data_IF_069972587713
#
_entry.id   IF_069972587713
#
_cell.length_a   1.000
_cell.length_b   1.000
_cell.length_c   1.000
_cell.angle_alpha   90.00
_cell.angle_beta   90.00
_cell.angle_gamma   90.00
#
_symmetry.space_group_name_H-M   'P 1'
#
loop_
_entity.id
_entity.type
_entity.pdbx_description
1 polymer ?
#
# COMPACT_ATOMS: atom_id res chain seq x y z
N UNK A 1 -23.06 -53.74 54.99
CA UNK A 1 -21.83 -54.18 55.05
C UNK A 1 -20.38 -53.18 54.86
N UNK A 2 -19.87 -53.19 55.62
CA UNK A 2 -18.96 -51.86 55.61
C UNK A 2 -17.59 -52.37 54.71
N UNK A 3 -17.06 -51.17 54.18
CA UNK A 3 -15.78 -51.02 54.12
C UNK A 3 -15.16 -50.14 52.94
N UNK A 4 -14.48 -49.11 53.41
CA UNK A 4 -13.10 -48.14 52.88
C UNK A 4 -13.63 -47.20 51.69
N UNK A 5 -13.34 -46.02 51.95
CA UNK A 5 -12.69 -45.02 51.06
C UNK A 5 -11.32 -45.44 50.90
N UNK A 6 -10.54 -44.54 50.96
CA UNK A 6 -10.07 -43.31 51.10
C UNK A 6 -9.16 -42.57 49.74
N UNK A 7 -9.49 -41.54 49.65
CA UNK A 7 -8.60 -40.20 49.32
C UNK A 7 -7.20 -40.51 48.98
N UNK A 8 -6.61 -39.08 48.70
CA UNK A 8 -5.11 -38.67 48.21
C UNK A 8 -4.14 -39.56 47.43
N UNK A 9 -3.35 -38.97 46.67
CA UNK A 9 -2.33 -37.87 46.51
C UNK A 9 -1.77 -38.37 45.74
N UNK A 10 -1.23 -37.17 44.48
CA UNK A 10 0.01 -37.25 43.99
C UNK A 10 0.74 -37.95 42.78
N UNK A 11 0.86 -37.79 41.80
CA UNK A 11 2.23 -37.63 41.20
C UNK A 11 2.04 -37.36 39.77
N UNK A 12 2.18 -36.02 39.16
CA UNK A 12 3.55 -35.86 38.64
C UNK A 12 3.51 -35.86 36.62
N UNK A 13 3.43 -35.40 36.14
CA UNK A 13 3.98 -34.38 34.85
C UNK A 13 3.55 -34.27 33.39
N UNK A 14 3.26 -32.81 33.63
CA UNK A 14 4.17 -31.87 33.36
C UNK A 14 3.88 -32.07 31.92
N UNK A 15 3.25 -31.36 30.58
CA UNK A 15 3.67 -31.13 29.24
C UNK A 15 3.20 -29.52 29.61
N UNK A 16 3.93 -28.73 29.82
CA UNK A 16 4.60 -27.53 29.11
C UNK A 16 4.20 -27.12 27.69
N UNK A 17 3.59 -25.93 28.05
CA UNK A 17 4.44 -24.55 27.14
C UNK A 17 3.03 -24.34 26.05
N UNK A 18 2.38 -24.01 26.11
CA UNK A 18 2.05 -22.54 25.73
C UNK A 18 1.39 -21.36 26.50
N UNK A 19 2.16 -20.14 27.71
CA UNK A 19 1.28 -19.19 27.52
C UNK A 19 1.07 -18.70 27.00
N UNK A 20 -0.22 -18.52 26.55
CA UNK A 20 -0.90 -17.72 25.72
C UNK A 20 -1.23 -16.42 27.38
N UNK A 21 -0.40 -15.59 27.38
CA UNK A 21 -0.60 -14.21 28.21
C UNK A 21 -0.83 -13.52 27.57
N UNK A 22 -2.74 -13.90 27.44
CA UNK A 22 -3.86 -13.32 27.42
C UNK A 22 -3.60 -11.74 28.78
N UNK A 23 -2.82 -10.54 27.53
CA UNK A 23 -2.20 -9.25 28.80
C UNK A 23 -4.11 -8.55 28.61
N UNK A 24 -4.41 -8.74 29.89
CA UNK A 24 -6.19 -7.92 29.62
C UNK A 24 -6.05 -6.29 29.01
N UNK A 25 -4.90 -5.83 28.98
CA UNK A 25 -4.69 -4.39 28.77
C UNK A 25 -4.76 -4.79 27.40
N UNK A 26 -4.90 -5.55 26.41
CA UNK A 26 -4.43 -5.28 25.06
C UNK A 26 -5.91 -4.63 24.69
N UNK A 27 -6.76 -4.60 25.18
CA UNK A 27 -8.08 -3.32 24.73
C UNK A 27 -7.48 -1.83 24.61
N UNK A 28 -7.09 -1.62 25.50
CA UNK A 28 -6.16 -0.46 25.73
C UNK A 28 -4.98 0.39 24.52
N UNK A 29 -4.57 -1.08 24.23
CA UNK A 29 -3.77 -1.12 22.24
C UNK A 29 -4.88 -0.82 21.55
N UNK A 30 -5.65 0.54 21.73
CA UNK A 30 -6.14 1.11 20.28
C UNK A 30 -5.22 0.40 18.79
N UNK A 31 -5.77 -0.19 18.38
CA UNK A 31 -5.42 0.26 16.56
C UNK A 31 -4.37 1.47 16.73
N UNK A 32 -2.96 1.63 16.66
CA UNK A 32 -2.47 3.06 16.22
C UNK A 32 -2.86 2.95 14.87
N UNK A 33 -4.18 3.79 14.82
CA UNK A 33 -4.47 4.66 13.62
C UNK A 33 -3.42 5.20 13.37
N UNK A 34 -2.27 4.59 12.04
CA UNK A 34 -1.50 5.36 11.64
C UNK A 34 -1.52 6.69 11.09
N UNK A 35 -2.38 7.49 12.31
CA UNK A 35 -2.33 9.00 11.24
C UNK A 35 -1.05 8.57 10.26
N UNK A 36 -1.21 8.76 8.81
CA UNK A 36 -0.32 9.17 8.05
C UNK A 36 0.85 10.25 8.75
N UNK A 37 1.71 9.76 9.23
CA UNK A 37 2.38 11.12 10.13
C UNK A 37 2.07 11.82 8.93
N UNK A 38 1.59 13.37 9.15
CA UNK A 38 1.61 14.77 8.66
C UNK A 38 2.84 14.59 7.66
N UNK A 39 3.07 14.06 6.76
CA UNK A 39 4.62 14.05 5.87
C UNK A 39 4.65 15.83 5.58
N UNK A 40 5.31 16.40 5.92
CA UNK A 40 5.57 17.74 5.57
C UNK A 40 5.29 17.67 3.42
N UNK A 41 5.69 16.80 3.57
CA UNK A 41 4.96 16.54 1.93
C UNK A 41 3.77 17.49 1.59
N UNK A 42 3.53 18.08 0.77
CA UNK A 42 2.51 18.62 0.21
C UNK A 42 1.20 17.48 -0.34
N UNK A 43 -0.17 18.23 0.38
CA UNK A 43 -1.17 17.46 -0.01
C UNK A 43 -1.28 17.20 -1.74
N UNK A 44 -0.92 17.73 -2.61
CA UNK A 44 -0.80 17.24 -3.99
C UNK A 44 0.32 16.75 -4.22
N UNK A 45 1.03 16.12 -3.55
CA UNK A 45 2.25 14.83 -3.56
C UNK A 45 1.48 13.65 -2.93
N UNK A 46 0.78 14.58 -1.87
CA UNK A 46 0.03 12.73 -1.29
C UNK A 46 -0.79 12.16 -1.71
N UNK A 47 -1.72 13.29 -2.86
CA UNK A 47 -2.13 13.10 -3.86
C UNK A 47 -1.85 11.61 -4.87
N UNK A 48 -0.55 12.32 -5.66
CA UNK A 48 0.37 11.72 -6.36
C UNK A 48 0.72 10.45 -5.91
N UNK A 49 1.13 10.20 -4.20
CA UNK A 49 1.23 9.01 -4.39
C UNK A 49 -0.01 8.05 -4.08
N UNK A 50 -1.21 8.24 -3.33
CA UNK A 50 -1.88 7.75 -3.13
C UNK A 50 -2.68 7.21 -4.61
N UNK A 51 -2.80 7.91 -5.27
CA UNK A 51 -3.33 7.28 -6.95
C UNK A 51 -2.16 6.40 -7.22
N UNK A 52 -0.55 6.70 -7.35
CA UNK A 52 0.44 5.93 -7.97
C UNK A 52 -0.08 4.38 -7.18
N UNK A 53 0.16 4.31 -5.77
CA UNK A 53 0.13 3.02 -4.68
C UNK A 53 -1.40 2.07 -5.45
N UNK A 54 -2.58 3.11 -5.35
CA UNK A 54 -3.86 2.29 -6.22
C UNK A 54 -3.22 1.62 -7.68
N UNK A 55 -3.19 2.31 -8.47
CA UNK A 55 -2.62 2.04 -10.08
C UNK A 55 -1.96 0.62 -9.85
N UNK A 56 -0.54 0.79 -9.05
CA UNK A 56 0.57 0.03 -8.77
C UNK A 56 0.30 -1.21 -8.12
N UNK A 57 -0.77 -0.78 -7.38
CA UNK A 57 -1.41 -2.58 -6.60
C UNK A 57 -2.51 -2.97 -7.55
N UNK A 58 -3.22 -2.13 -8.41
CA UNK A 58 -4.06 -2.98 -9.27
C UNK A 58 -3.47 -4.00 -10.35
N UNK A 59 -2.51 -2.89 -10.65
CA UNK A 59 -1.41 -3.32 -11.60
C UNK A 59 -0.65 -4.68 -11.44
N UNK A 60 -0.49 -5.13 -10.42
CA UNK A 60 0.17 -6.16 -9.77
C UNK A 60 -0.78 -7.42 -9.57
N UNK A 61 -1.85 -6.75 -8.97
CA UNK A 61 -2.82 -7.79 -9.09
C UNK A 61 -3.27 -9.00 -10.49
N UNK A 62 -2.88 -7.76 -12.18
CA UNK A 62 -3.61 -8.44 -13.23
C UNK A 62 -1.64 -8.81 -14.08
N UNK A 63 -0.96 -8.87 -13.34
CA UNK A 63 0.46 -9.54 -13.80
C UNK A 63 1.23 -8.59 -13.95
N UNK A 64 0.45 -7.66 -14.06
CA UNK A 64 1.92 -6.07 -14.59
C UNK A 64 3.10 -5.95 -13.41
N UNK A 65 3.82 -6.59 -12.67
CA UNK A 65 5.45 -6.82 -11.65
C UNK A 65 5.50 -5.29 -12.37
N UNK A 66 6.43 -5.79 -13.23
CA UNK A 66 7.23 -4.69 -13.98
C UNK A 66 6.52 -3.15 -13.56
N UNK A 67 5.79 -2.90 -14.65
CA UNK A 67 5.21 -1.40 -14.41
C UNK A 67 4.69 -0.74 -13.03
N UNK A 68 4.71 -2.44 -11.87
CA UNK A 68 3.79 -1.83 -10.65
C UNK A 68 5.14 -1.05 -9.95
N UNK A 69 6.22 -2.47 -10.02
CA UNK A 69 7.46 -1.51 -9.40
C UNK A 69 8.48 -0.63 -9.80
N UNK A 70 8.25 0.02 -11.18
CA UNK A 70 8.42 0.88 -12.10
C UNK A 70 7.76 2.28 -11.29
N UNK A 71 6.28 1.97 -11.00
CA UNK A 71 5.84 3.41 -10.39
C UNK A 71 5.77 3.42 -8.35
N UNK A 72 5.98 2.18 -8.28
CA UNK A 72 6.52 2.37 -6.72
C UNK A 72 7.75 3.18 -6.80
N UNK A 73 9.02 2.50 -7.44
CA UNK A 73 10.21 3.42 -7.79
C UNK A 73 10.21 4.39 -7.95
N UNK A 74 9.65 4.82 -8.47
CA UNK A 74 8.80 6.09 -9.33
C UNK A 74 7.98 7.45 -7.61
N UNK A 75 7.27 6.72 -7.26
CA UNK A 75 6.71 7.06 -5.94
C UNK A 75 7.75 7.13 -4.62
N UNK A 76 8.54 6.42 -4.65
CA UNK A 76 9.58 6.44 -3.32
C UNK A 76 10.66 8.20 -3.56
N UNK A 77 10.77 8.22 -5.16
CA UNK A 77 11.46 8.94 -5.45
C UNK A 77 10.93 10.87 -5.16
N UNK A 78 9.63 11.07 -4.91
CA UNK A 78 8.66 11.79 -4.75
C UNK A 78 9.55 12.58 -3.31
N UNK A 79 9.73 11.74 -2.75
CA UNK A 79 10.02 11.92 -1.30
C UNK A 79 11.67 12.67 -0.89
N UNK A 80 12.46 12.35 -2.55
CA UNK A 80 13.74 13.06 -2.00
C UNK A 80 14.04 13.64 -3.26
N UNK A 81 13.31 13.67 -4.08
CA UNK A 81 13.46 14.46 -5.69
C UNK A 81 12.19 14.38 -6.24
N UNK A 82 11.62 15.43 -6.09
CA UNK A 82 9.55 15.48 -6.60
C UNK A 82 9.75 15.62 -8.03
N UNK A 83 10.78 16.57 -8.74
CA UNK A 83 10.55 16.47 -9.71
C UNK A 83 11.18 15.79 -11.15
N UNK A 84 12.23 14.57 -10.13
CA UNK A 84 12.35 13.54 -10.62
C UNK A 84 11.34 12.29 -10.69
N UNK A 85 10.73 12.15 -9.49
CA UNK A 85 9.75 11.24 -9.15
C UNK A 85 8.72 11.13 -10.31
N UNK A 86 8.06 12.62 -10.75
CA UNK A 86 6.57 13.10 -11.72
C UNK A 86 7.39 12.98 -12.75
N UNK A 87 8.71 12.92 -12.87
CA UNK A 87 9.04 12.42 -14.72
C UNK A 87 8.94 11.21 -14.83
N UNK A 88 9.02 10.13 -13.54
CA UNK A 88 9.84 9.09 -13.92
C UNK A 88 8.14 8.51 -13.99
N UNK A 89 7.08 8.95 -13.37
CA UNK A 89 5.67 8.57 -13.59
C UNK A 89 5.10 9.02 -14.92
N UNK A 90 5.35 9.75 -15.17
CA UNK A 90 5.44 10.61 -16.46
C UNK A 90 5.50 9.35 -17.83
N UNK A 91 6.80 9.14 -17.54
CA UNK A 91 7.50 7.49 -18.75
C UNK A 91 6.69 6.33 -18.46
N UNK A 92 6.38 6.12 -17.26
CA UNK A 92 5.51 5.10 -16.75
C UNK A 92 4.06 5.14 -17.36
N UNK A 93 3.08 6.31 -17.14
CA UNK A 93 2.44 6.55 -17.26
C UNK A 93 1.92 6.50 -19.51
N UNK A 94 2.91 7.05 -19.92
CA UNK A 94 3.21 6.52 -21.44
C UNK A 94 3.44 5.40 -22.00
N UNK A 95 4.01 4.27 -21.18
CA UNK A 95 3.99 3.46 -21.65
C UNK A 95 2.85 2.43 -21.05
N UNK A 96 2.30 3.06 -20.26
CA UNK A 96 0.86 1.86 -19.67
C UNK A 96 -0.16 2.07 -20.75
N UNK A 97 0.08 3.26 -21.76
CA UNK A 97 -0.70 3.18 -23.07
C UNK A 97 -1.11 2.43 -24.46
N UNK A 98 0.06 1.72 -24.43
CA UNK A 98 0.30 0.28 -24.98
C UNK A 98 0.01 -1.50 -24.11
N UNK A 99 -0.62 -0.73 -23.28
CA UNK A 99 -0.99 -2.59 -22.81
C UNK A 99 -2.18 -2.34 -22.38
N UNK A 100 -2.05 -3.98 -23.35
CA UNK A 100 -4.07 -4.26 -23.66
C UNK A 100 -3.44 -5.78 -22.82
N UNK A 101 -5.09 -5.75 -22.00
CA UNK A 101 -5.19 -6.77 -21.20
C UNK A 101 -5.70 -7.70 -21.37
N UNK A 102 -6.77 -7.66 -22.33
CA UNK A 102 -7.70 -8.63 -23.26
C UNK A 102 -9.30 -8.75 -22.84
N UNK A 103 -9.23 -8.17 -21.29
CA UNK A 103 -10.90 -7.71 -20.55
C UNK A 103 -10.96 -6.52 -20.84
N UNK A 104 -11.85 -6.08 -21.39
CA UNK A 104 -12.73 -4.36 -21.79
C UNK A 104 -13.00 -4.42 -20.11
N UNK A 105 -13.67 -4.55 -19.16
CA UNK A 105 -13.81 -4.25 -18.00
C UNK A 105 -11.84 -3.97 -17.40
N UNK A 106 -11.37 -4.91 -17.78
CA UNK A 106 -10.09 -4.49 -17.09
C UNK A 106 -9.33 -3.35 -17.48
N UNK A 107 -9.91 -3.14 -19.04
CA UNK A 107 -9.02 -2.05 -19.65
C UNK A 107 -9.80 -0.92 -19.25
N UNK A 108 -11.06 -0.73 -19.14
CA UNK A 108 -12.19 0.43 -18.40
C UNK A 108 -11.40 0.88 -16.82
N UNK A 109 -10.97 -0.44 -16.38
CA UNK A 109 -10.39 0.24 -14.88
C UNK A 109 -8.85 1.02 -14.86
N UNK A 110 -8.43 0.25 -15.71
CA UNK A 110 -6.93 0.72 -16.42
C UNK A 110 -7.05 1.96 -16.66
N UNK A 111 -7.66 2.45 -17.41
CA UNK A 111 -7.90 3.92 -18.10
C UNK A 111 -8.31 4.70 -17.01
N UNK A 112 -9.05 4.58 -15.88
CA UNK A 112 -10.02 5.28 -15.15
C UNK A 112 -8.48 5.45 -13.99
N UNK A 113 -7.95 4.65 -13.55
CA UNK A 113 -6.84 4.81 -12.32
C UNK A 113 -5.60 5.22 -13.15
N UNK A 114 -5.18 5.12 -14.30
CA UNK A 114 -4.34 6.02 -15.05
C UNK A 114 -4.70 7.68 -15.59
N UNK A 115 -5.57 7.70 -15.39
CA UNK A 115 -6.25 9.10 -15.74
C UNK A 115 -6.43 9.69 -14.51
N UNK A 116 -6.66 9.03 -13.62
CA UNK A 116 -6.67 9.61 -11.73
C UNK A 116 -5.21 9.72 -11.89
N UNK A 117 -4.38 9.21 -11.48
CA UNK A 117 -2.74 9.83 -11.74
C UNK A 117 -2.23 10.75 -12.12
N UNK A 118 -2.87 10.55 -14.20
CA UNK A 118 -2.07 11.69 -14.42
C UNK A 118 -2.63 12.92 -14.14
N UNK A 119 -4.17 13.10 -13.75
CA UNK A 119 -4.34 14.24 -13.10
C UNK A 119 -3.86 15.16 -12.07
N UNK A 120 -3.31 14.03 -11.54
CA UNK A 120 -3.01 14.25 -9.51
C UNK A 120 -1.32 14.62 -10.03
N UNK A 121 -0.50 13.95 -11.35
CA UNK A 121 0.61 14.46 -11.60
C UNK A 121 0.90 15.88 -12.19
N UNK A 122 -0.11 16.08 -13.33
CA UNK A 122 -0.28 17.15 -13.95
C UNK A 122 -0.59 18.44 -12.90
N UNK A 123 -1.99 17.99 -12.22
CA UNK A 123 -1.52 19.09 -10.99
C UNK A 123 -0.68 19.71 -9.95
N UNK A 124 0.45 18.77 -9.65
CA UNK A 124 1.61 18.69 -9.13
C UNK A 124 2.59 19.31 -10.25
N UNK A 125 3.24 18.91 -11.18
CA UNK A 125 3.89 20.13 -12.41
C UNK A 125 3.37 21.19 -12.34
N UNK A 126 1.96 21.86 -12.44
CA UNK A 126 1.58 23.04 -12.60
C UNK A 126 1.77 24.00 -11.23
N UNK A 127 1.92 22.99 -10.11
CA UNK A 127 2.18 24.04 -9.04
C UNK A 127 3.92 24.29 -9.03
N UNK A 128 4.50 22.79 -9.21
CA UNK A 128 6.09 23.34 -9.66
C UNK A 128 6.81 24.33 -10.67
N UNK A 129 6.20 24.80 -11.49
CA UNK A 129 5.97 25.38 -12.71
C UNK A 129 7.34 24.56 -13.34
N UNK A 130 6.86 22.99 -13.69
CA UNK A 130 7.64 22.41 -14.28
C UNK A 130 6.48 21.97 -15.73
N UNK A 131 6.72 23.27 -16.19
CA UNK A 131 6.32 23.16 -17.28
C UNK A 131 6.02 21.83 -18.14
N UNK A 132 5.27 20.75 -18.74
CA UNK A 132 5.61 19.22 -19.28
C UNK A 132 5.62 20.31 -20.88
N UNK A 133 7.09 19.73 -21.23
CA UNK A 133 7.43 19.81 -22.79
C UNK A 133 6.63 19.58 -23.70
N UNK A 134 5.44 20.42 -24.68
CA UNK A 134 4.63 19.76 -25.23
C UNK A 134 3.20 19.43 -24.76
N UNK A 135 2.36 20.47 -25.46
CA UNK A 135 1.39 19.87 -25.97
C UNK A 135 1.54 18.83 -27.15
N UNK A 136 1.02 17.67 -26.73
CA UNK A 136 0.88 16.29 -27.83
C UNK A 136 -0.53 15.68 -27.98
#
# INVERSE_FOLDING_TARGET
MVILGPQTMTMLRRIRGIRRSRNPFAALQAPRTREPAASGLNPKTQRVLASATRLATWLRAHGQDEIARELRAAAAKLATDEASGLYAMQNTLRRLRGLALGDRNAEERLKILSSELRKAVQDRFEQLELLPFGHL
#
